data_IF_684548248452
#
_entry.id   IF_684548248452
#
_cell.length_a   1.000
_cell.length_b   1.000
_cell.length_c   1.000
_cell.angle_alpha   90.00
_cell.angle_beta   90.00
_cell.angle_gamma   90.00
#
_symmetry.space_group_name_H-M   'P 1'
#
loop_
_entity.id
_entity.type
_entity.pdbx_description
1 polymer ?
#
# COMPACT_ATOMS: atom_id res chain seq x y z
N UNK A 1 19.09 -59.46 -32.33
CA UNK A 1 18.23 -59.13 -31.39
C UNK A 1 18.74 -59.15 -29.72
N UNK A 2 19.72 -59.86 -29.26
CA UNK A 2 20.15 -59.27 -28.00
C UNK A 2 20.61 -57.95 -27.35
N UNK A 3 20.77 -57.02 -28.73
CA UNK A 3 21.02 -55.65 -28.45
C UNK A 3 19.42 -54.68 -28.21
N UNK A 4 18.51 -55.64 -29.26
CA UNK A 4 16.94 -54.72 -28.82
C UNK A 4 16.64 -55.05 -27.92
N UNK A 5 16.63 -56.16 -26.79
CA UNK A 5 16.34 -56.13 -25.73
C UNK A 5 16.96 -55.26 -24.32
N UNK A 6 18.37 -55.74 -24.75
CA UNK A 6 19.07 -54.72 -23.19
C UNK A 6 18.57 -52.87 -24.01
N UNK A 7 18.29 -52.60 -25.07
CA UNK A 7 18.18 -51.05 -25.76
C UNK A 7 16.51 -50.85 -25.05
N UNK A 8 16.03 -51.75 -25.12
CA UNK A 8 14.22 -52.03 -24.51
C UNK A 8 14.52 -51.73 -22.77
N UNK A 9 15.24 -52.46 -22.23
CA UNK A 9 15.54 -52.54 -20.85
C UNK A 9 16.01 -51.19 -20.51
N UNK A 10 16.92 -50.61 -21.08
CA UNK A 10 17.73 -48.77 -20.46
C UNK A 10 16.38 -48.36 -21.01
N UNK A 11 15.73 -48.09 -22.06
CA UNK A 11 14.83 -47.03 -22.09
C UNK A 11 13.64 -47.55 -21.25
N UNK A 12 13.32 -48.53 -21.13
CA UNK A 12 12.13 -48.61 -20.04
C UNK A 12 12.64 -48.19 -18.54
N UNK A 13 13.85 -48.70 -18.00
CA UNK A 13 14.63 -47.85 -16.88
C UNK A 13 14.85 -46.22 -16.63
N UNK A 14 15.17 -46.04 -17.83
CA UNK A 14 15.16 -44.15 -17.71
C UNK A 14 14.28 -43.93 -17.61
N UNK A 15 12.74 -44.40 -18.93
CA UNK A 15 11.73 -43.74 -18.69
C UNK A 15 10.77 -43.81 -16.71
N UNK A 16 10.82 -44.74 -16.28
CA UNK A 16 10.53 -44.94 -14.99
C UNK A 16 11.29 -44.14 -14.21
N UNK A 17 12.60 -43.82 -14.64
CA UNK A 17 13.34 -43.13 -13.67
C UNK A 17 13.03 -41.52 -13.92
N UNK A 18 13.14 -41.39 -15.15
CA UNK A 18 12.02 -39.33 -15.19
C UNK A 18 10.88 -39.47 -14.91
N UNK A 19 10.44 -40.33 -14.68
CA UNK A 19 8.50 -40.27 -14.04
C UNK A 19 8.64 -40.11 -12.57
N UNK A 20 9.57 -40.50 -11.92
CA UNK A 20 9.81 -40.13 -10.49
C UNK A 20 10.04 -38.48 -10.01
N UNK A 21 11.04 -38.08 -11.14
CA UNK A 21 11.30 -36.56 -10.81
C UNK A 21 10.19 -35.58 -11.20
N UNK A 22 8.75 -36.12 -10.87
CA UNK A 22 7.78 -35.26 -11.21
C UNK A 22 7.32 -34.79 -9.78
N UNK A 23 7.77 -33.74 -8.91
CA UNK A 23 7.71 -33.31 -8.27
C UNK A 23 7.11 -31.47 -8.51
N UNK A 24 7.10 -31.60 -9.11
CA UNK A 24 6.37 -30.32 -9.34
C UNK A 24 5.01 -29.98 -8.66
N UNK A 25 4.12 -30.66 -7.83
CA UNK A 25 3.55 -29.96 -7.01
C UNK A 25 3.60 -30.25 -5.95
N UNK A 26 3.64 -28.88 -5.38
CA UNK A 26 3.45 -28.33 -4.19
C UNK A 26 2.88 -29.37 -3.30
N UNK A 27 3.86 -30.30 -2.24
CA UNK A 27 2.93 -31.01 -1.31
C UNK A 27 2.38 -30.09 -0.30
N UNK A 28 0.98 -29.47 -0.90
CA UNK A 28 0.14 -29.22 0.34
C UNK A 28 -0.11 -30.13 1.53
N UNK A 29 -0.12 -31.25 1.00
CA UNK A 29 -0.45 -32.95 2.28
C UNK A 29 0.95 -32.86 2.33
N UNK A 30 1.28 -32.86 3.92
CA UNK A 30 3.02 -33.35 4.71
C UNK A 30 3.02 -34.73 4.67
N UNK A 31 2.21 -35.33 4.42
CA UNK A 31 2.04 -36.81 4.36
C UNK A 31 1.74 -37.62 5.23
N UNK A 32 2.47 -38.71 6.33
CA UNK A 32 2.75 -38.91 7.53
C UNK A 32 3.06 -37.95 8.67
N UNK A 33 1.82 -37.80 9.09
CA UNK A 33 2.24 -36.54 10.30
C UNK A 33 2.10 -37.16 11.87
N UNK A 34 2.56 -36.32 12.51
CA UNK A 34 2.63 -37.27 14.28
C UNK A 34 0.87 -36.47 15.10
N UNK A 35 0.80 -35.77 14.62
CA UNK A 35 -0.56 -34.87 15.33
C UNK A 35 -1.16 -34.62 14.20
N UNK A 36 -1.92 -35.25 13.47
CA UNK A 36 -2.88 -35.30 12.26
C UNK A 36 -3.17 -34.09 12.67
N UNK A 37 -4.49 -33.51 13.89
CA UNK A 37 -5.17 -32.98 14.25
C UNK A 37 -4.81 -31.59 14.23
N UNK A 38 -3.45 -31.08 14.57
CA UNK A 38 -2.99 -30.12 15.08
C UNK A 38 -2.18 -29.56 13.54
N UNK A 39 -2.01 -30.38 12.78
CA UNK A 39 -0.77 -29.96 10.96
C UNK A 39 -1.88 -28.85 10.44
N UNK A 40 -3.19 -28.94 10.84
CA UNK A 40 -3.86 -27.93 9.60
C UNK A 40 -4.59 -27.19 10.37
N UNK A 41 -4.26 -25.77 10.63
CA UNK A 41 -5.43 -25.28 10.92
C UNK A 41 -6.80 -24.83 10.21
N UNK A 42 -7.65 -24.75 11.40
CA UNK A 42 -8.99 -24.72 11.54
C UNK A 42 -9.16 -23.44 10.71
N UNK A 43 -8.68 -22.36 11.13
CA UNK A 43 -8.69 -21.02 10.35
C UNK A 43 -8.11 -20.60 8.89
N UNK A 44 -8.81 -20.39 8.23
CA UNK A 44 -8.20 -19.82 6.62
C UNK A 44 -7.09 -18.70 6.93
N UNK A 45 -6.06 -19.31 6.61
CA UNK A 45 -5.00 -18.40 6.14
C UNK A 45 -5.36 -17.38 5.40
N UNK A 46 -4.80 -16.37 5.07
CA UNK A 46 -4.39 -15.06 4.16
C UNK A 46 -4.16 -15.47 2.80
N UNK A 47 -5.45 -15.06 1.91
CA UNK A 47 -4.86 -15.49 0.41
C UNK A 47 -5.03 -17.70 0.23
N UNK A 48 -5.79 -17.93 1.00
CA UNK A 48 -5.93 -19.37 1.08
C UNK A 48 -7.10 -19.48 0.36
N UNK A 49 -7.48 -20.83 -0.52
CA UNK A 49 -9.04 -20.53 -1.00
C UNK A 49 -9.76 -20.73 -0.04
N UNK A 50 -11.32 -20.60 0.51
CA UNK A 50 -12.33 -20.76 1.41
C UNK A 50 -13.43 -21.08 0.45
N UNK A 51 -13.73 -22.19 0.77
CA UNK A 51 -15.10 -22.89 0.09
C UNK A 51 -16.34 -22.15 0.95
N UNK A 52 -16.54 -21.40 1.88
CA UNK A 52 -17.95 -20.75 2.19
C UNK A 52 -18.23 -19.65 1.99
N UNK A 53 -17.23 -18.75 1.23
CA UNK A 53 -17.68 -17.91 -0.07
C UNK A 53 -18.02 -18.20 -1.60
N UNK A 54 -18.31 -17.88 -2.27
CA UNK A 54 -18.67 -17.90 -3.42
C UNK A 54 -17.18 -17.55 -4.98
N UNK A 55 -16.39 -16.32 -4.22
CA UNK A 55 -15.48 -15.56 -5.22
C UNK A 55 -14.23 -16.59 -4.56
N UNK A 56 -14.32 -18.13 -3.26
CA UNK A 56 -13.60 -18.06 -2.50
C UNK A 56 -12.24 -17.69 -2.23
N UNK A 57 -12.33 -16.50 -2.07
CA UNK A 57 -11.15 -15.61 -1.45
C UNK A 57 -11.43 -15.51 -0.09
N UNK A 58 -10.64 -16.17 0.69
CA UNK A 58 -10.19 -15.98 2.28
C UNK A 58 -9.92 -14.00 2.51
N UNK A 59 -9.23 -13.56 1.71
CA UNK A 59 -9.25 -12.14 2.16
C UNK A 59 -10.16 -11.19 1.37
N UNK A 60 -11.27 -10.76 1.73
CA UNK A 60 -12.52 -10.33 1.19
C UNK A 60 -12.26 -8.81 0.87
N UNK A 61 -12.28 -7.88 0.01
CA UNK A 61 -12.34 -6.44 0.15
C UNK A 61 -13.68 -6.06 1.52
N UNK A 62 -13.40 -4.70 1.99
CA UNK A 62 -14.78 -4.13 2.91
C UNK A 62 -15.62 -4.12 1.71
N UNK A 63 -16.70 -4.30 3.12
CA UNK A 63 -18.25 -3.45 2.25
C UNK A 63 -18.16 -2.12 1.86
N UNK A 64 -18.46 -1.85 0.60
CA UNK A 64 -18.23 -0.44 -0.20
C UNK A 64 -18.94 0.39 1.12
N UNK A 65 -18.11 1.77 1.34
CA UNK A 65 -18.78 2.95 2.34
C UNK A 65 -18.17 2.63 3.98
N UNK A 66 -18.04 0.94 4.44
CA UNK A 66 -16.88 1.24 5.35
C UNK A 66 -15.33 2.01 5.44
N UNK A 67 -15.03 2.41 6.47
CA UNK A 67 -14.38 3.05 7.04
C UNK A 67 -13.15 2.13 8.09
N UNK A 68 -12.63 1.68 7.93
CA UNK A 68 -11.49 0.79 9.00
C UNK A 68 -11.50 2.17 10.10
N UNK A 69 -11.60 1.60 11.17
CA UNK A 69 -11.12 1.92 12.61
C UNK A 69 -9.68 2.46 12.45
N UNK A 70 -9.39 3.73 13.22
CA UNK A 70 -7.94 4.35 12.82
C UNK A 70 -7.95 5.04 12.12
N UNK A 71 -8.72 4.60 11.11
CA UNK A 71 -8.05 5.41 9.06
C UNK A 71 -8.97 6.59 9.32
N UNK A 72 -8.14 7.81 8.47
CA UNK A 72 -8.90 9.28 7.87
C UNK A 72 -10.24 8.53 7.50
N UNK A 73 -11.15 9.31 7.13
CA UNK A 73 -12.52 9.89 6.32
C UNK A 73 -11.70 9.41 4.59
N UNK A 74 -12.11 8.49 4.17
CA UNK A 74 -11.96 8.35 2.37
C UNK A 74 -12.28 9.85 1.75
N UNK A 75 -10.97 10.46 0.95
CA UNK A 75 -11.39 11.66 0.07
C UNK A 75 -12.40 10.93 -0.75
N UNK A 76 -13.17 11.91 -1.36
CA UNK A 76 -13.83 11.85 -2.40
C UNK A 76 -13.40 12.29 -4.03
N UNK A 77 -12.01 12.08 -4.34
CA UNK A 77 -11.22 12.51 -5.18
C UNK A 77 -11.67 11.07 -6.12
N UNK A 78 -12.47 11.53 -7.25
CA UNK A 78 -12.20 10.28 -8.63
C UNK A 78 -11.22 10.01 -9.27
N UNK A 79 -10.80 9.29 -10.01
CA UNK A 79 -9.70 9.03 -10.95
C UNK A 79 -9.70 9.26 -12.44
N UNK A 80 -9.30 10.64 -12.62
CA UNK A 80 -9.57 11.05 -13.96
C UNK A 80 -10.10 12.59 -13.93
N UNK A 81 -10.85 12.90 -12.86
CA UNK A 81 -11.48 14.06 -12.32
C UNK A 81 -10.31 15.21 -12.88
N UNK A 82 -9.67 15.40 -13.73
CA UNK A 82 -8.42 16.42 -13.42
C UNK A 82 -9.25 18.04 -12.83
N UNK A 83 -9.99 18.03 -12.90
CA UNK A 83 -10.66 19.66 -12.51
C UNK A 83 -10.82 19.61 -10.90
N UNK A 84 -11.40 18.36 -10.32
CA UNK A 84 -11.20 18.54 -9.25
C UNK A 84 -9.84 18.17 -8.32
N UNK A 85 -8.80 17.85 -9.08
CA UNK A 85 -7.43 17.73 -8.66
C UNK A 85 -7.04 19.32 -8.55
N UNK A 86 -7.07 20.51 -9.16
CA UNK A 86 -6.57 21.18 -9.39
C UNK A 86 -7.58 22.11 -8.20
N UNK A 87 -8.24 21.35 -7.98
CA UNK A 87 -9.39 22.39 -6.05
C UNK A 87 -9.35 21.84 -5.22
N UNK A 88 -8.50 20.82 -4.81
CA UNK A 88 -8.31 19.96 -4.34
C UNK A 88 -7.56 20.11 -3.44
N UNK A 89 -7.11 20.29 -2.03
CA UNK A 89 -6.45 21.11 -1.50
C UNK A 89 -6.61 20.34 0.45
N UNK A 90 -5.45 20.80 1.06
CA UNK A 90 -5.70 20.72 2.81
C UNK A 90 -5.48 21.98 3.52
N UNK A 91 -6.49 22.48 4.19
CA UNK A 91 -6.25 23.30 5.71
C UNK A 91 -5.23 22.65 6.64
N UNK A 92 -4.96 21.66 6.68
CA UNK A 92 -4.17 21.28 7.76
C UNK A 92 -2.85 21.96 7.88
N UNK A 93 -2.36 22.60 8.72
CA UNK A 93 -0.78 23.02 9.31
C UNK A 93 -0.21 21.81 9.86
N UNK A 94 0.89 21.63 9.15
CA UNK A 94 1.91 20.04 9.37
C UNK A 94 2.97 21.11 10.19
N UNK A 95 3.01 20.04 11.50
CA UNK A 95 4.06 20.44 12.88
C UNK A 95 5.87 20.25 11.97
N UNK A 96 6.78 20.28 13.32
CA UNK A 96 7.66 19.99 12.17
C UNK A 96 8.43 18.31 12.26
N UNK A 97 7.96 17.78 13.53
CA UNK A 97 7.76 16.02 13.57
C UNK A 97 6.96 15.98 12.27
N UNK A 98 5.49 16.22 11.77
CA UNK A 98 5.29 15.72 10.54
C UNK A 98 5.75 16.03 9.29
N UNK A 99 6.37 17.14 8.75
CA UNK A 99 7.15 17.26 7.62
C UNK A 99 8.33 16.46 8.21
N UNK A 100 9.44 16.25 9.08
CA UNK A 100 9.85 14.97 9.65
C UNK A 100 9.72 13.68 9.21
N UNK A 101 8.57 13.06 9.07
CA UNK A 101 7.91 11.96 8.82
C UNK A 101 7.58 11.79 7.61
N UNK A 102 6.80 13.21 6.67
CA UNK A 102 6.59 13.01 5.39
C UNK A 102 8.17 13.14 4.54
N UNK A 103 9.19 13.46 5.31
CA UNK A 103 11.03 13.29 4.62
C UNK A 103 11.33 12.21 4.88
N UNK A 104 10.44 11.25 6.07
CA UNK A 104 10.97 9.83 6.25
C UNK A 104 10.59 8.87 5.36
N UNK A 105 9.14 9.06 5.20
CA UNK A 105 7.99 8.22 3.99
C UNK A 105 8.25 8.96 2.42
N UNK A 106 8.67 10.07 2.13
CA UNK A 106 9.30 10.18 0.61
C UNK A 106 10.87 9.53 0.43
N UNK A 107 11.33 9.18 1.59
CA UNK A 107 12.59 8.53 1.06
C UNK A 107 12.45 6.83 1.06
N UNK A 108 11.24 6.58 1.24
CA UNK A 108 11.14 4.82 1.46
C UNK A 108 10.25 4.70 0.37
N UNK A 109 9.29 5.88 0.05
CA UNK A 109 8.38 5.43 -1.16
C UNK A 109 8.67 5.97 -2.78
N UNK A 110 9.18 6.94 -2.52
CA UNK A 110 9.34 8.22 -3.99
C UNK A 110 11.19 8.36 -3.97
N UNK A 111 11.80 8.30 -3.14
CA UNK A 111 13.41 8.78 -3.90
C UNK A 111 13.91 7.67 -4.34
N UNK A 112 13.31 6.79 -4.59
CA UNK A 112 14.21 5.34 -4.98
C UNK A 112 14.26 5.75 -6.72
N UNK A 113 12.84 6.78 -7.16
CA UNK A 113 12.91 7.04 -8.35
C UNK A 113 13.16 8.24 -8.40
N UNK A 114 12.66 9.11 -7.47
CA UNK A 114 12.83 10.76 -7.92
C UNK A 114 14.30 11.73 -6.96
N UNK A 115 14.77 10.44 -6.60
CA UNK A 115 16.05 11.02 -5.95
C UNK A 115 15.63 11.54 -4.39
N UNK A 116 16.75 11.42 -3.82
CA UNK A 116 16.08 12.42 -2.18
C UNK A 116 16.60 13.77 -2.72
N UNK A 117 17.38 14.34 -3.90
CA UNK A 117 17.22 16.31 -4.00
C UNK A 117 16.14 16.25 -4.66
N UNK A 118 15.00 15.17 -4.92
CA UNK A 118 13.86 15.43 -5.92
C UNK A 118 14.00 16.12 -7.31
N UNK A 119 15.19 15.26 -7.65
CA UNK A 119 15.53 15.83 -9.22
C UNK A 119 15.40 14.94 -10.07
N UNK A 120 14.73 14.13 -10.11
CA UNK A 120 14.38 12.88 -10.68
C UNK A 120 15.35 11.83 -10.64
N UNK A 121 16.84 11.80 -10.22
CA UNK A 121 17.35 10.93 -10.66
C UNK A 121 18.08 9.79 -9.32
N UNK A 122 16.46 9.61 -9.27
CA UNK A 122 16.71 8.16 -8.16
C UNK A 122 17.57 7.09 -8.54
N UNK A 123 17.84 5.96 -7.50
CA UNK A 123 19.14 5.03 -7.88
C UNK A 123 18.13 3.72 -8.76
N UNK A 124 16.82 3.77 -8.67
CA UNK A 124 16.60 3.46 -9.64
C UNK A 124 16.43 3.24 -11.57
N UNK A 125 16.60 4.81 -11.43
CA UNK A 125 16.54 5.28 -13.04
C UNK A 125 17.80 5.24 -13.59
N UNK A 126 18.91 6.10 -12.55
CA UNK A 126 20.36 6.17 -12.46
C UNK A 126 21.15 4.59 -12.69
N UNK A 127 20.66 3.33 -11.96
CA UNK A 127 21.22 2.14 -12.50
C UNK A 127 20.90 1.73 -14.26
N UNK A 128 20.00 2.83 -14.98
CA UNK A 128 19.26 1.88 -16.10
C UNK A 128 18.37 0.97 -16.22
N UNK A 129 18.15 0.85 -15.10
CA UNK A 129 16.51 -0.34 -14.69
C UNK A 129 15.43 0.18 -15.31
N UNK A 130 15.56 1.12 -15.02
CA UNK A 130 14.06 1.88 -15.17
C UNK A 130 14.21 2.85 -16.39
N UNK A 131 13.83 2.14 -17.95
CA UNK A 131 13.70 3.43 -18.84
C UNK A 131 12.71 4.62 -18.67
N UNK A 132 11.93 4.54 -17.78
CA UNK A 132 10.96 6.34 -18.08
C UNK A 132 11.87 7.16 -17.10
N UNK A 133 11.68 8.40 -17.76
CA UNK A 133 13.04 9.48 -16.34
C UNK A 133 11.39 9.34 -15.57
N UNK A 134 11.89 9.53 -14.40
CA UNK A 134 11.32 10.19 -13.58
C UNK A 134 11.01 11.92 -13.21
N UNK A 135 10.14 12.29 -12.83
CA UNK A 135 9.49 13.76 -12.69
C UNK A 135 10.82 14.43 -11.92
N UNK A 136 11.33 15.56 -12.02
CA UNK A 136 12.41 16.34 -11.25
C UNK A 136 11.44 17.23 -10.79
N UNK A 137 10.80 16.90 -9.60
CA UNK A 137 9.95 17.59 -8.54
C UNK A 137 10.30 19.21 -7.98
N UNK A 138 11.50 19.34 -8.85
CA UNK A 138 12.13 21.07 -8.35
C UNK A 138 11.57 21.89 -9.66
N UNK A 139 12.02 21.17 -10.31
CA UNK A 139 11.35 21.45 -12.19
C UNK A 139 10.12 22.48 -11.65
N UNK A 140 10.23 23.84 -13.03
CA UNK A 140 9.59 25.11 -12.93
C UNK A 140 8.12 24.59 -12.93
N UNK A 141 7.74 23.59 -13.62
CA UNK A 141 6.14 22.82 -14.33
C UNK A 141 5.79 22.06 -12.88
N UNK A 142 6.44 21.38 -11.86
CA UNK A 142 6.02 20.77 -10.53
C UNK A 142 6.05 21.46 -9.59
N UNK A 143 6.72 23.09 -9.18
CA UNK A 143 6.61 23.99 -8.36
C UNK A 143 5.38 24.62 -8.58
N UNK A 144 4.73 24.81 -10.18
CA UNK A 144 3.88 25.48 -9.78
C UNK A 144 2.32 24.48 -9.86
N UNK A 145 2.63 23.26 -9.96
CA UNK A 145 1.51 21.99 -10.20
C UNK A 145 0.47 22.26 -8.59
N UNK A 146 -0.86 22.47 -8.96
CA UNK A 146 -1.51 22.03 -7.74
C UNK A 146 -1.18 20.78 -6.61
N UNK A 147 -1.02 21.34 -5.10
CA UNK A 147 -0.99 20.55 -4.80
C UNK A 147 -2.03 18.63 -4.56
N UNK A 148 -3.34 19.11 -5.06
CA UNK A 148 -4.29 18.09 -4.97
C UNK A 148 -3.82 17.16 -6.91
N UNK A 149 -3.16 18.12 -7.61
CA UNK A 149 -2.62 16.89 -8.62
C UNK A 149 -1.61 16.07 -8.05
N UNK A 150 -0.53 16.47 -7.20
CA UNK A 150 0.14 15.96 -6.68
C UNK A 150 -0.13 14.87 -5.66
N UNK A 151 -1.24 14.84 -5.12
CA UNK A 151 -2.09 13.87 -4.42
C UNK A 151 -2.80 13.22 -5.27
N UNK A 152 -3.31 13.17 -6.08
CA UNK A 152 -4.20 12.42 -7.52
C UNK A 152 -3.11 10.94 -8.25
N UNK A 153 -1.34 11.83 -8.25
CA UNK A 153 -0.62 11.49 -8.69
C UNK A 153 0.20 9.94 -7.75
N UNK A 154 0.02 10.42 -6.88
CA UNK A 154 0.28 9.68 -5.69
C UNK A 154 -0.73 8.56 -5.10
N UNK A 155 -1.79 9.17 -5.51
CA UNK A 155 -3.36 7.92 -5.09
C UNK A 155 -3.58 7.18 -6.15
N UNK A 156 -3.91 7.81 -7.46
CA UNK A 156 -4.13 6.89 -8.87
C UNK A 156 -2.77 6.48 -9.56
N UNK A 157 -1.77 7.02 -9.03
CA UNK A 157 -0.52 6.75 -10.51
C UNK A 157 -0.63 7.82 -10.97
N UNK A 158 0.15 7.50 -11.99
CA UNK A 158 0.71 8.93 -13.26
C UNK A 158 1.28 8.20 -14.58
N UNK A 159 1.35 7.93 -15.58
CA UNK A 159 1.87 7.29 -16.83
C UNK A 159 2.60 6.17 -15.75
N UNK A 160 3.84 6.19 -15.73
CA UNK A 160 4.65 5.11 -15.95
C UNK A 160 4.78 4.80 -14.18
N UNK A 161 4.15 6.09 -13.05
CA UNK A 161 4.50 5.56 -11.84
C UNK A 161 2.98 4.95 -10.99
N UNK A 162 2.88 4.08 -10.71
CA UNK A 162 1.57 3.41 -10.17
C UNK A 162 1.12 4.03 -9.49
N UNK A 163 0.01 3.52 -8.40
CA UNK A 163 -0.89 3.94 -7.82
C UNK A 163 -0.20 3.67 -6.31
N UNK A 164 -0.64 4.44 -5.02
CA UNK A 164 0.39 4.20 -3.73
C UNK A 164 -0.78 3.82 -2.76
N UNK A 165 -2.48 4.07 -3.04
CA UNK A 165 -3.12 4.23 -2.36
C UNK A 165 -3.10 3.18 -0.94
N UNK A 166 -2.68 1.80 -1.46
CA UNK A 166 -2.64 0.65 -0.55
C UNK A 166 -1.90 0.64 0.27
N UNK A 167 -0.49 1.69 0.27
CA UNK A 167 0.86 1.68 0.99
C UNK A 167 0.74 2.90 1.81
N UNK A 168 0.02 4.29 1.52
CA UNK A 168 0.52 5.14 2.03
C UNK A 168 -0.93 6.09 2.42
N UNK A 169 -1.61 6.15 3.85
CA UNK A 169 -2.84 6.37 4.11
C UNK A 169 -2.90 8.19 3.38
N UNK A 170 -4.30 8.89 3.24
CA UNK A 170 -4.36 10.06 2.94
C UNK A 170 -3.61 10.97 3.73
N UNK A 171 -3.59 10.77 5.04
CA UNK A 171 -2.80 11.85 6.08
C UNK A 171 -1.11 11.88 5.54
N UNK A 172 -0.65 10.26 5.99
CA UNK A 172 0.78 10.03 5.08
C UNK A 172 1.08 11.05 3.89
N UNK A 173 0.03 10.92 2.94
CA UNK A 173 0.05 11.77 1.24
C UNK A 173 0.64 12.81 1.55
N UNK A 174 -0.49 13.97 2.50
CA UNK A 174 -0.22 15.14 2.76
C UNK A 174 0.61 15.38 3.26
N UNK A 175 1.46 14.53 4.20
CA UNK A 175 2.99 15.02 4.89
C UNK A 175 3.86 14.97 3.82
N UNK A 176 3.72 13.91 3.01
CA UNK A 176 4.52 13.98 2.11
C UNK A 176 4.75 15.00 0.80
N UNK A 177 3.43 15.43 0.50
CA UNK A 177 3.53 16.67 -0.33
C UNK A 177 3.93 17.87 0.49
N UNK A 178 3.91 18.22 1.62
CA UNK A 178 3.70 19.27 2.51
C UNK A 178 5.71 18.86 2.43
N UNK A 179 6.28 17.95 2.86
CA UNK A 179 7.52 18.03 2.58
C UNK A 179 7.88 18.49 0.89
N UNK A 180 7.23 17.74 -0.24
CA UNK A 180 7.89 18.25 -1.33
C UNK A 180 7.66 19.36 -1.39
N UNK A 181 6.80 20.23 -0.50
CA UNK A 181 6.32 21.77 -1.15
C UNK A 181 7.52 23.11 -0.46
N UNK A 182 8.03 22.20 1.00
CA UNK A 182 8.99 22.93 1.75
C UNK A 182 9.91 22.41 1.10
N UNK A 183 10.49 21.31 0.38
CA UNK A 183 11.76 21.80 -0.21
C UNK A 183 12.03 22.54 -1.77
N UNK A 184 10.56 22.35 -2.25
CA UNK A 184 10.61 23.71 -3.47
C UNK A 184 10.65 24.85 -3.17
N UNK A 185 9.79 25.29 -1.80
CA UNK A 185 9.98 26.96 -1.61
C UNK A 185 11.00 27.05 -0.82
N UNK A 186 12.40 26.30 -0.11
CA UNK A 186 13.62 26.24 0.02
C UNK A 186 14.53 27.07 -1.34
N UNK A 187 14.26 26.06 -2.03
CA UNK A 187 15.11 26.26 -3.47
C UNK A 187 14.77 27.37 -3.81
N UNK A 188 13.57 27.91 -4.00
CA UNK A 188 13.07 29.04 -4.75
C UNK A 188 13.07 30.55 -4.04
N UNK A 189 13.72 30.53 -2.51
CA UNK A 189 13.31 31.56 -1.43
C UNK A 189 11.85 32.07 -1.24
N UNK A 190 10.64 31.12 -1.30
CA UNK A 190 9.54 31.61 -1.66
C UNK A 190 8.82 30.88 -0.18
N UNK A 191 8.41 31.79 0.55
CA UNK A 191 7.68 30.99 1.79
C UNK A 191 6.67 29.86 1.81
N UNK A 192 7.06 29.01 1.91
CA UNK A 192 5.69 27.65 2.02
C UNK A 192 4.51 28.11 2.70
N UNK A 193 3.73 28.07 1.53
CA UNK A 193 2.28 27.97 1.63
C UNK A 193 1.76 27.14 1.16
N UNK A 194 1.43 26.09 1.72
CA UNK A 194 0.20 24.86 1.48
C UNK A 194 -1.18 25.96 1.52
N UNK A 195 -1.63 26.24 -0.16
CA UNK A 195 -2.69 26.95 -0.29
C UNK A 195 -4.11 26.33 0.79
N UNK A 196 -4.15 27.54 1.54
CA UNK A 196 -5.67 27.60 2.50
C UNK A 196 -6.55 27.77 0.89
N UNK A 197 -7.47 26.71 0.79
CA UNK A 197 -8.79 27.01 0.34
C UNK A 197 -10.18 26.67 1.46
N UNK A 198 -10.61 27.44 1.76
CA UNK A 198 -12.13 27.12 2.29
C UNK A 198 -12.27 25.96 3.01
N UNK A 199 -13.03 26.34 4.48
CA UNK A 199 -12.88 25.34 5.58
C UNK A 199 -14.10 23.99 5.52
N UNK A 200 -13.02 22.69 5.35
CA UNK A 200 -13.82 21.32 5.20
C UNK A 200 -14.47 21.13 7.15
N UNK A 201 -15.60 21.48 7.20
CA UNK A 201 -15.93 21.35 8.92
C UNK A 201 -15.50 20.34 9.51
N UNK A 202 -14.53 20.46 10.44
CA UNK A 202 -13.90 19.64 11.67
C UNK A 202 -14.98 18.29 12.04
N UNK A 203 -14.59 17.36 12.02
CA UNK A 203 -14.73 15.92 13.04
C UNK A 203 -13.42 16.51 14.14
N UNK A 204 -13.70 16.76 14.89
CA UNK A 204 -12.87 16.31 15.92
C UNK A 204 -13.03 15.27 16.73
N UNK A 205 -12.09 14.36 16.42
CA UNK A 205 -12.16 13.17 17.20
C UNK A 205 -12.16 13.46 18.91
N UNK A 206 -12.92 13.19 19.03
CA UNK A 206 -13.08 13.49 20.90
C UNK A 206 -12.77 11.71 21.59
N UNK A 207 -11.52 12.31 21.86
CA UNK A 207 -11.40 10.48 22.98
C UNK A 207 -11.64 11.51 23.91
N UNK A 208 -12.37 10.97 24.70
CA UNK A 208 -12.92 10.68 26.10
C UNK A 208 -13.75 10.16 26.37
N UNK A 209 -14.18 8.70 26.85
CA UNK A 209 -15.15 8.16 27.60
C UNK A 209 -14.20 7.04 28.34
N UNK A 210 -13.91 7.90 29.67
CA UNK A 210 -13.64 7.27 31.04
C UNK A 210 -15.54 7.16 31.33
N UNK A 211 -15.59 5.63 31.36
CA UNK A 211 -16.45 4.68 32.09
C UNK A 211 -16.21 4.86 33.36
N UNK A 212 -16.53 5.82 33.84
CA UNK A 212 -16.58 5.14 35.39
C UNK A 212 -18.11 4.28 35.97
N UNK A 213 -17.29 3.65 36.42
CA UNK A 213 -18.18 2.07 36.90
C UNK A 213 -18.92 2.72 38.88
N UNK A 214 -20.00 3.10 39.16
CA UNK A 214 -20.40 2.82 39.93
C UNK A 214 -21.32 1.69 40.36
N UNK A 215 -20.87 1.07 41.56
CA UNK A 215 -21.90 0.20 41.72
C UNK A 215 -22.63 0.45 43.00
N UNK A 216 -23.75 0.01 42.35
CA UNK A 216 -25.08 -0.24 43.09
C UNK A 216 -25.79 -1.50 43.69
N UNK A 217 -25.43 -2.27 44.64
CA UNK A 217 -26.31 -3.31 45.31
C UNK A 217 -27.41 -2.74 45.85
N UNK A 218 -28.70 -3.21 45.64
CA UNK A 218 -29.87 -3.82 46.92
C UNK A 218 -30.66 -4.34 45.53
N UNK A 219 -30.93 -5.67 45.97
CA UNK A 219 -31.79 -5.82 47.25
C UNK A 219 -33.25 -6.19 47.00
N UNK A 220 -33.62 -7.98 47.19
CA UNK A 220 -35.04 -7.98 47.65
C UNK A 220 -36.34 -8.17 46.63
N UNK A 221 -36.39 -9.70 46.83
CA UNK A 221 -37.86 -10.10 47.09
C UNK A 221 -38.78 -9.99 46.04
N UNK A 222 -39.63 -11.10 45.56
CA UNK A 222 -40.18 -11.77 45.65
C UNK A 222 -40.75 -12.92 44.32
#
# INVERSE_FOLDING_TARGET
MKHLKTFLVVATAAALGLSACNSGNLRRNPGKIYAPDMTYSRAYDAYTANPNFTDSQTSRLPVMGTVARGHSLPDHLVEGDTMAYKTFSTNVKFSDEELTEGKRLFNIYCAICHGTALDGNGPLYASGKFAAMPANLKGPNYVKMPVGQIYAAIKFGKNAMGSYASQIDAHQRWMIIAYIKQQQSSASGEAFTMGMSAPATGAKASADTTQKTEGGSKGANQ
#
